data_IF_585997077440
#
_entry.id   IF_585997077440
#
_cell.length_a   1.000
_cell.length_b   1.000
_cell.length_c   1.000
_cell.angle_alpha   90.00
_cell.angle_beta   90.00
_cell.angle_gamma   90.00
#
_symmetry.space_group_name_H-M   'P 1'
#
loop_
_entity.id
_entity.type
_entity.pdbx_description
1 polymer ?
#
# COMPACT_ATOMS: atom_id res chain seq x y z
N UNK A 1 -12.80 0.86 1.65
CA UNK A 1 -11.06 1.17 1.14
C UNK A 1 -10.46 0.48 0.44
N UNK A 2 -9.93 0.04 -0.37
CA UNK A 2 -9.47 -0.77 -1.14
C UNK A 2 -7.81 -0.50 -1.71
N UNK A 3 -6.89 -1.53 -1.54
CA UNK A 3 -5.56 -1.04 -1.96
C UNK A 3 -5.25 -2.56 -3.16
N UNK A 4 -4.42 -1.99 -3.95
CA UNK A 4 -3.77 -2.86 -4.39
C UNK A 4 -2.43 -2.71 -4.83
N UNK A 5 -1.43 -3.99 -4.58
CA UNK A 5 -0.44 -4.27 -4.68
C UNK A 5 0.10 -4.54 -6.15
N UNK A 6 1.52 -3.88 -6.70
CA UNK A 6 1.37 -3.63 -8.35
C UNK A 6 2.89 -3.63 -8.50
N UNK A 7 3.42 -3.78 -9.63
CA UNK A 7 4.69 -3.59 -10.29
C UNK A 7 5.32 -2.02 -9.89
N UNK A 8 4.44 -1.06 -10.35
CA UNK A 8 4.24 -0.03 -10.20
C UNK A 8 3.83 1.13 -9.13
N UNK A 9 4.16 0.05 -7.54
CA UNK A 9 3.86 0.41 -6.46
C UNK A 9 2.18 0.18 -5.54
N UNK A 10 2.10 0.96 -4.90
CA UNK A 10 0.36 0.73 -3.89
C UNK A 10 -0.36 1.73 -5.05
N UNK A 11 -1.82 1.44 -5.18
CA UNK A 11 -2.92 2.36 -5.60
C UNK A 11 -3.94 1.75 -4.39
N UNK A 12 -4.64 3.23 -4.19
CA UNK A 12 -5.90 3.21 -3.07
C UNK A 12 -6.76 3.50 -3.56
N UNK A 13 -8.31 2.50 -3.37
CA UNK A 13 -9.26 3.26 -4.06
C UNK A 13 -10.34 3.18 -3.04
N UNK A 14 -10.87 5.11 -3.01
CA UNK A 14 -11.86 5.16 -1.91
C UNK A 14 -13.25 4.96 -2.29
N UNK A 15 -13.61 4.81 -3.47
CA UNK A 15 -14.54 4.79 -3.62
C UNK A 15 -15.07 3.19 -4.54
N UNK A 16 -14.40 2.38 -3.85
CA UNK A 16 -15.03 0.54 -4.03
C UNK A 16 -14.62 0.28 -5.69
N UNK A 17 -13.13 0.30 -6.13
CA UNK A 17 -12.23 0.26 -7.08
C UNK A 17 -12.89 1.44 -8.58
N UNK A 18 -13.71 2.02 -8.17
CA UNK A 18 -14.13 2.94 -9.59
C UNK A 18 -13.10 3.95 -10.43
N UNK A 19 -12.57 4.42 -8.98
CA UNK A 19 -10.99 5.65 -9.19
C UNK A 19 -9.56 4.82 -8.76
N UNK A 20 -8.46 4.65 -8.85
CA UNK A 20 -7.27 4.57 -8.21
C UNK A 20 -6.45 5.74 -8.26
N UNK A 21 -5.77 5.99 -7.24
CA UNK A 21 -4.58 7.20 -7.08
C UNK A 21 -3.36 6.11 -6.31
N UNK A 22 -2.17 6.70 -6.76
CA UNK A 22 -1.33 6.23 -6.21
C UNK A 22 -0.88 6.80 -5.03
N UNK A 23 -0.21 5.86 -4.44
CA UNK A 23 -0.05 5.41 -3.05
C UNK A 23 1.78 4.98 -2.79
N UNK A 24 2.31 5.99 -3.06
CA UNK A 24 3.42 5.79 -3.13
C UNK A 24 4.85 6.51 -2.33
N UNK A 25 4.05 7.42 -1.40
CA UNK A 25 5.00 8.46 -0.94
C UNK A 25 6.20 8.11 0.16
N UNK A 26 6.95 7.77 -0.14
CA UNK A 26 8.38 7.26 0.50
C UNK A 26 8.90 6.05 0.01
N UNK A 27 8.33 5.01 -0.96
CA UNK A 27 8.84 4.12 -1.31
C UNK A 27 9.78 4.62 -2.08
N UNK A 28 10.98 3.85 -2.04
CA UNK A 28 12.31 3.64 -2.78
C UNK A 28 12.31 2.69 -3.86
N UNK A 29 11.32 1.29 -4.08
CA UNK A 29 10.85 0.54 -5.01
C UNK A 29 9.64 0.23 -4.73
N UNK A 30 9.10 -0.01 -6.02
CA UNK A 30 7.63 -0.27 -6.43
C UNK A 30 7.48 -1.01 -6.61
N UNK A 31 8.25 -2.45 -6.63
CA UNK A 31 8.18 -4.10 -7.00
C UNK A 31 7.28 -4.49 -5.53
N UNK A 32 5.77 -4.13 -5.18
CA UNK A 32 4.78 -4.47 -3.95
C UNK A 32 4.74 -5.84 -4.58
N UNK A 33 5.02 -6.80 -3.74
CA UNK A 33 4.22 -8.14 -3.54
C UNK A 33 3.63 -8.93 -2.48
N UNK A 34 3.16 -8.22 -1.77
CA UNK A 34 2.41 -8.12 -0.58
C UNK A 34 1.96 -6.69 0.78
N UNK A 35 0.42 -6.95 0.37
CA UNK A 35 -0.32 -5.83 1.60
C UNK A 35 -0.73 -6.61 2.92
N UNK A 36 -0.71 -5.74 3.87
CA UNK A 36 -1.43 -6.12 5.05
C UNK A 36 -1.86 -4.96 5.89
N UNK A 37 -3.36 -5.41 6.10
CA UNK A 37 -3.68 -3.70 7.26
C UNK A 37 -3.88 -4.37 8.26
N UNK A 38 -3.43 -3.55 9.36
CA UNK A 38 -3.53 -4.02 10.94
C UNK A 38 -4.76 -4.02 11.75
N UNK A 39 -5.23 -5.03 11.72
CA UNK A 39 -7.08 -5.16 11.74
C UNK A 39 -7.55 -4.66 13.20
N UNK A 40 -6.42 -4.21 14.33
CA UNK A 40 -6.88 -3.59 15.83
C UNK A 40 -6.65 -2.07 14.95
N UNK A 41 -5.80 -1.64 14.09
CA UNK A 41 -5.48 -0.05 13.69
C UNK A 41 -5.67 -0.38 12.28
N UNK A 42 -7.06 -0.19 11.65
CA UNK A 42 -6.92 0.27 9.75
C UNK A 42 -6.63 1.25 9.15
N UNK A 43 -5.79 1.97 10.17
CA UNK A 43 -5.05 3.55 9.54
C UNK A 43 -3.27 2.74 9.08
N UNK A 44 -3.02 1.21 9.81
CA UNK A 44 -1.97 1.26 9.37
C UNK A 44 -1.77 -0.23 8.33
N UNK A 45 -1.63 0.32 7.36
CA UNK A 45 -0.94 -0.32 6.22
C UNK A 45 0.70 -1.19 5.81
N UNK A 46 0.84 -1.62 5.42
CA UNK A 46 2.40 -2.66 5.13
C UNK A 46 2.39 -2.81 4.24
N UNK A 47 3.60 -2.91 3.55
CA UNK A 47 3.63 -3.49 2.10
C UNK A 47 5.15 -3.82 2.11
N UNK A 48 5.29 -5.16 1.29
CA UNK A 48 6.17 -6.35 1.12
C UNK A 48 6.78 -5.89 0.16
N UNK A 49 7.65 -5.32 -0.12
CA UNK A 49 8.87 -5.00 -1.48
C UNK A 49 9.69 -5.77 -1.78
N UNK A 50 9.52 -6.52 -3.32
CA UNK A 50 10.53 -7.23 -3.64
C UNK A 50 11.99 -6.50 -3.43
N UNK A 51 12.94 -7.35 -2.58
CA UNK A 51 14.27 -6.65 -2.31
C UNK A 51 14.50 -5.28 -1.69
N UNK A 52 13.66 -4.91 -0.78
CA UNK A 52 13.57 -3.74 -0.07
C UNK A 52 12.80 -4.10 1.65
N UNK A 53 12.65 -4.98 1.56
CA UNK A 53 11.94 -4.99 3.09
C UNK A 53 10.64 -4.84 2.98
N UNK A 54 10.06 -4.26 4.43
CA UNK A 54 8.27 -4.12 4.54
C UNK A 54 8.51 -2.33 4.88
N UNK A 55 7.40 -2.06 4.01
CA UNK A 55 7.44 -0.33 4.22
C UNK A 55 6.10 -0.40 5.31
N UNK A 56 5.64 0.81 6.10
CA UNK A 56 5.14 1.17 6.99
C UNK A 56 4.34 2.65 6.65
N UNK A 57 3.13 2.32 6.46
CA UNK A 57 2.12 3.77 6.32
C UNK A 57 1.12 3.89 7.51
N UNK A 58 1.50 5.08 8.66
CA UNK A 58 0.75 5.13 9.65
C UNK A 58 0.11 6.61 9.13
N UNK A 59 -1.31 6.60 8.50
CA UNK A 59 -2.05 7.83 8.69
C UNK A 59 -2.47 8.27 10.11
N UNK A 60 -1.86 9.78 10.93
CA UNK A 60 -2.58 10.07 12.24
C UNK A 60 -3.78 9.83 12.10
#
# INVERSE_FOLDING_TARGET
>A
LLYAATDKGVFRSADGAETWQEWNEGLTNTNVKALAVDPLRPHILYAGIWGAGVFVWKSQ
#
